data_IF_825057943644
#
_entry.id   IF_825057943644
#
_cell.length_a   1.000
_cell.length_b   1.000
_cell.length_c   1.000
_cell.angle_alpha   90.00
_cell.angle_beta   90.00
_cell.angle_gamma   90.00
#
_symmetry.space_group_name_H-M   'P 1'
#
loop_
_entity.id
_entity.type
_entity.pdbx_description
1 polymer ?
#
# COMPACT_ATOMS: atom_id res chain seq x y z
N UNK A 1 -11.71 -1.40 -8.57
CA UNK A 1 -10.78 -1.39 -8.08
C UNK A 1 -10.71 -2.68 -7.10
N UNK A 2 -11.93 -3.87 -6.95
CA UNK A 2 -11.87 -5.37 -6.15
C UNK A 2 -10.69 -6.10 -7.08
N UNK A 3 -11.56 -5.73 -8.70
CA UNK A 3 -11.14 -7.05 -9.74
C UNK A 3 -9.55 -6.50 -9.34
N UNK A 4 -9.19 -5.39 -9.73
CA UNK A 4 -7.87 -4.86 -9.84
C UNK A 4 -6.85 -5.87 -8.76
N UNK A 5 -7.16 -5.32 -7.54
CA UNK A 5 -6.75 -5.84 -6.40
C UNK A 5 -7.02 -7.55 -6.44
N UNK A 6 -7.65 -8.51 -6.28
CA UNK A 6 -7.87 -9.38 -6.64
C UNK A 6 -6.90 -10.17 -8.08
N UNK A 7 -6.84 -9.55 -9.14
CA UNK A 7 -5.93 -9.98 -10.71
C UNK A 7 -4.57 -10.05 -10.33
N UNK A 8 -3.98 -8.85 -8.79
CA UNK A 8 -2.68 -8.43 -8.40
C UNK A 8 -2.38 -9.88 -7.43
N UNK A 9 -3.38 -9.98 -6.55
CA UNK A 9 -2.89 -11.00 -5.48
C UNK A 9 -3.00 -12.56 -6.03
N UNK A 10 -4.03 -12.58 -7.11
CA UNK A 10 -3.86 -14.04 -7.80
C UNK A 10 -2.44 -14.05 -8.60
N UNK A 11 -1.87 -13.13 -8.77
CA UNK A 11 -0.69 -12.91 -9.72
C UNK A 11 0.24 -13.85 -8.86
N UNK A 12 0.30 -12.67 -7.35
CA UNK A 12 1.07 -12.99 -6.31
C UNK A 12 1.06 -14.56 -5.71
N UNK A 13 0.05 -15.08 -5.49
CA UNK A 13 -0.33 -16.33 -5.27
C UNK A 13 0.05 -17.34 -6.30
N UNK A 14 0.59 -17.68 -7.52
CA UNK A 14 1.01 -18.16 -8.29
C UNK A 14 2.60 -18.57 -7.68
N UNK A 15 2.94 -17.51 -7.28
CA UNK A 15 4.74 -17.83 -6.72
C UNK A 15 4.39 -18.59 -5.25
N UNK A 16 3.70 -18.38 -4.85
CA UNK A 16 2.89 -19.42 -3.42
C UNK A 16 3.26 -20.29 -3.52
N UNK A 17 2.23 -20.68 -4.31
CA UNK A 17 1.35 -22.49 -4.69
C UNK A 17 2.58 -23.70 -4.64
N UNK A 18 2.68 -24.00 -3.96
CA UNK A 18 3.49 -25.81 -3.99
C UNK A 18 5.23 -24.73 -2.69
N UNK A 19 5.08 -24.25 -2.18
CA UNK A 19 6.09 -23.51 -1.41
C UNK A 19 5.59 -22.99 -0.20
N UNK A 20 4.12 -22.60 0.40
CA UNK A 20 3.66 -22.25 1.26
C UNK A 20 2.75 -23.11 1.54
N UNK A 21 2.09 -23.99 2.64
CA UNK A 21 0.06 -24.23 2.75
C UNK A 21 -0.41 -23.91 2.13
N UNK A 22 -1.36 -24.56 1.58
CA UNK A 22 -2.47 -23.92 0.68
C UNK A 22 -3.51 -22.98 1.75
N UNK A 23 -3.49 -23.29 2.79
CA UNK A 23 -4.85 -22.59 3.58
C UNK A 23 -3.86 -21.14 4.58
N UNK A 24 -2.55 -21.13 5.12
CA UNK A 24 -1.94 -20.29 5.61
C UNK A 24 -1.43 -19.48 3.67
N UNK A 25 -1.10 -19.40 2.51
CA UNK A 25 -1.14 -18.60 1.60
C UNK A 25 -2.62 -18.12 0.97
N UNK A 26 -3.47 -18.63 1.08
CA UNK A 26 -4.70 -17.86 1.19
C UNK A 26 -5.41 -16.69 1.70
N UNK A 27 -4.98 -17.21 3.35
CA UNK A 27 -5.05 -16.17 3.99
C UNK A 27 -4.48 -14.87 4.00
N UNK A 28 -2.89 -15.04 3.91
CA UNK A 28 -1.86 -14.57 3.51
C UNK A 28 -2.45 -12.96 1.99
N UNK A 29 -2.74 -14.11 0.82
CA UNK A 29 -3.16 -12.99 0.13
C UNK A 29 -4.58 -12.18 0.39
N UNK A 30 -5.18 -12.75 1.12
CA UNK A 30 -6.83 -11.85 1.42
C UNK A 30 -6.33 -10.87 2.37
N UNK A 31 -5.06 -11.03 3.43
CA UNK A 31 -4.66 -9.84 4.35
C UNK A 31 -4.28 -8.47 3.26
N UNK A 32 -3.52 -9.09 2.36
CA UNK A 32 -2.55 -8.14 1.65
C UNK A 32 -3.90 -7.62 0.87
N UNK A 33 -4.36 -8.42 0.15
CA UNK A 33 -5.72 -7.41 -0.34
C UNK A 33 -6.10 -6.36 0.03
N UNK A 34 -6.86 -7.15 1.50
CA UNK A 34 -7.30 -5.76 2.20
C UNK A 34 -6.55 -4.57 2.84
N UNK A 35 -5.25 -4.82 2.55
CA UNK A 35 -4.38 -3.68 3.16
C UNK A 35 -4.14 -2.78 1.79
N UNK A 36 -4.55 -3.45 0.49
CA UNK A 36 -4.01 -2.56 -0.74
C UNK A 36 -5.11 -1.90 -1.30
N UNK A 37 -6.75 -2.39 -0.70
CA UNK A 37 -7.76 -1.86 -0.39
C UNK A 37 -7.46 -0.60 0.46
N UNK A 38 -7.49 -0.73 1.67
CA UNK A 38 -7.34 0.46 2.20
C UNK A 38 -6.02 1.13 2.05
N UNK A 39 -5.54 1.05 1.21
CA UNK A 39 -4.42 1.98 0.27
C UNK A 39 -4.83 2.53 -0.84
N UNK A 40 -5.10 1.86 -1.23
CA UNK A 40 -5.90 2.55 -2.44
C UNK A 40 -7.02 3.83 -2.64
N UNK A 41 -7.99 3.12 -1.18
CA UNK A 41 -9.14 4.37 -0.84
C UNK A 41 -8.49 5.44 -0.63
N UNK A 42 -7.78 5.62 0.19
CA UNK A 42 -7.01 6.87 0.59
C UNK A 42 -6.04 7.86 -0.63
N UNK A 43 -5.81 7.12 -1.74
CA UNK A 43 -5.36 8.15 -2.47
C UNK A 43 -6.47 8.28 -3.71
N UNK A 44 -7.32 8.25 -3.48
CA UNK A 44 -8.63 8.42 -4.30
C UNK A 44 -8.42 7.47 -6.19
N UNK A 45 -8.81 6.58 -6.03
CA UNK A 45 -9.41 5.65 -6.71
C UNK A 45 -10.09 6.25 -7.91
N UNK A 46 -9.60 7.11 -8.99
CA UNK A 46 -10.57 8.17 -10.38
C UNK A 46 -10.54 7.02 -11.28
N UNK A 47 -11.49 6.82 -11.94
CA UNK A 47 -11.62 5.93 -12.94
C UNK A 47 -11.05 6.98 -14.43
N UNK A 48 -11.51 8.03 -14.38
CA UNK A 48 -11.13 8.78 -15.37
C UNK A 48 -10.02 9.12 -15.86
N UNK A 49 -8.81 9.24 -14.65
CA UNK A 49 -7.24 9.36 -15.03
C UNK A 49 -6.78 8.02 -14.18
N UNK A 50 -6.56 7.23 -14.70
CA UNK A 50 -5.97 5.95 -13.59
C UNK A 50 -4.64 6.07 -13.70
N UNK A 51 -3.97 7.09 -13.89
CA UNK A 51 -2.04 6.83 -14.55
C UNK A 51 -2.19 8.27 -12.63
N UNK A 52 -2.90 9.04 -12.63
CA UNK A 52 -2.83 9.60 -11.68
C UNK A 52 -3.09 9.27 -10.15
N UNK A 53 -2.17 9.87 -8.96
CA UNK A 53 -2.04 9.50 -7.76
C UNK A 53 -2.62 10.87 -6.97
N UNK A 54 -3.23 11.57 -6.54
CA UNK A 54 -3.51 12.46 -5.77
C UNK A 54 -3.05 12.26 -3.93
N UNK A 55 -1.63 12.95 -4.22
CA UNK A 55 -1.27 12.74 -2.73
C UNK A 55 -1.47 12.83 -2.03
N UNK A 56 -2.56 12.80 -0.21
CA UNK A 56 -2.84 13.65 0.14
C UNK A 56 -1.41 13.63 1.72
N UNK A 57 -0.80 13.77 2.03
CA UNK A 57 -0.15 13.61 3.37
C UNK A 57 -0.75 13.55 4.03
N UNK A 58 -1.30 12.37 4.73
CA UNK A 58 -1.93 11.88 5.75
C UNK A 58 -1.96 10.65 5.94
N UNK A 59 -0.63 10.35 7.38
CA UNK A 59 -0.10 9.23 7.30
C UNK A 59 -1.74 8.22 7.54
N UNK A 60 -1.04 6.77 7.25
CA UNK A 60 -2.25 5.51 7.90
C UNK A 60 -1.94 5.48 9.69
N UNK A 61 -3.21 6.18 10.42
CA UNK A 61 -2.69 5.61 11.74
C UNK A 61 -3.37 4.10 11.70
N UNK A 62 -2.38 3.52 11.27
CA UNK A 62 -1.38 1.69 12.01
C UNK A 62 -0.99 0.91 12.46
N UNK A 63 -0.74 2.30 14.01
CA UNK A 63 -0.15 1.45 14.72
C UNK A 63 -0.85 1.32 15.59
N UNK A 64 -0.79 -0.37 15.72
CA UNK A 64 -1.48 -1.16 16.78
C UNK A 64 -2.60 -1.18 17.18
N UNK A 65 -3.45 -1.74 17.42
CA UNK A 65 -4.14 -2.54 18.48
C UNK A 65 -3.46 -3.89 19.07
N UNK A 66 -2.58 -3.04 20.11
CA UNK A 66 -2.39 -4.25 21.06
C UNK A 66 -3.15 -4.51 22.29
N UNK A 67 -3.46 -5.60 21.90
CA UNK A 67 -4.26 -6.81 22.90
C UNK A 67 -4.50 -5.88 24.30
N UNK A 68 -5.29 -5.62 24.55
CA UNK A 68 -5.46 -5.70 26.23
C UNK A 68 -5.91 -6.69 26.85
N UNK A 69 -5.17 -7.47 26.91
CA UNK A 69 -4.87 -8.43 27.90
C UNK A 69 -4.35 -7.93 29.32
N UNK A 70 -5.08 -8.00 30.40
CA UNK A 70 -4.22 -7.30 31.09
C UNK A 70 -3.13 -8.11 32.36
N UNK A 71 -3.00 -6.80 32.98
CA UNK A 71 -2.20 -6.91 33.87
C UNK A 71 -2.24 -5.49 35.18
N UNK A 72 -3.06 -5.63 36.13
CA UNK A 72 -3.57 -4.44 37.43
C UNK A 72 -2.01 -4.23 37.71
N UNK A 73 -1.95 -2.91 37.50
CA UNK A 73 -0.94 -2.03 38.35
C UNK A 73 -1.70 -0.35 39.01
N UNK A 74 -2.36 -0.43 39.59
CA UNK A 74 -2.90 0.85 39.94
C UNK A 74 -1.20 1.86 40.10
N UNK A 75 -1.82 3.04 39.36
CA UNK A 75 -0.57 4.44 39.56
C UNK A 75 -1.46 5.24 39.07
N UNK A 76 -2.77 6.16 40.11
CA UNK A 76 -2.39 7.84 40.19
C UNK A 76 -2.98 8.60 39.32
N UNK A 77 -4.14 9.04 40.45
CA UNK A 77 -5.08 10.02 39.84
C UNK A 77 -3.82 11.50 39.52
N UNK A 78 -4.16 11.97 38.34
CA UNK A 78 -3.61 13.62 38.58
C UNK A 78 -5.00 14.30 37.54
N UNK A 79 -5.16 15.41 38.39
CA UNK A 79 -6.86 16.02 37.77
C UNK A 79 -6.49 17.13 36.42
N UNK A 80 -7.75 17.41 36.31
CA UNK A 80 -7.81 18.56 35.05
C UNK A 80 -7.39 19.84 35.40
N UNK A 81 -6.66 20.35 34.99
CA UNK A 81 -6.22 21.85 34.83
C UNK A 81 -5.03 22.13 33.95
N UNK A 82 -5.40 22.88 32.95
CA UNK A 82 -4.18 24.21 32.26
C UNK A 82 -3.47 23.12 31.02
N UNK A 83 -3.64 23.42 30.07
CA UNK A 83 -3.44 23.98 29.13
C UNK A 83 -4.45 24.85 27.84
N UNK A 84 -5.16 25.66 28.59
CA UNK A 84 -5.56 26.89 27.68
C UNK A 84 -4.00 27.90 27.61
N UNK A 85 -3.55 28.05 26.04
CA UNK A 85 -3.04 28.72 25.60
C UNK A 85 -2.25 28.12 24.42
N UNK A 86 -2.64 28.36 22.98
CA UNK A 86 -1.79 28.54 22.08
C UNK A 86 -2.40 28.81 20.40
N UNK A 87 -2.02 30.27 20.34
CA UNK A 87 -2.91 31.31 19.90
C UNK A 87 -3.11 30.86 18.18
N UNK A 88 -4.18 31.34 17.46
CA UNK A 88 -4.27 30.80 16.46
C UNK A 88 -3.15 32.04 15.35
N UNK A 89 -2.45 31.52 14.72
CA UNK A 89 -1.42 32.32 14.10
C UNK A 89 -1.99 32.33 12.62
N UNK A 90 -3.04 32.85 12.15
CA UNK A 90 -2.88 32.97 10.64
C UNK A 90 -1.58 33.73 9.94
N UNK A 91 -1.03 32.88 9.00
CA UNK A 91 -0.28 33.53 8.28
C UNK A 91 -0.35 33.11 6.74
N UNK A 92 -0.84 34.14 5.96
CA UNK A 92 -0.60 33.93 4.51
C UNK A 92 0.63 34.64 4.11
N UNK A 93 1.38 33.64 3.54
CA UNK A 93 2.10 34.24 2.74
C UNK A 93 2.18 33.05 1.41
N UNK A 94 2.06 33.53 0.42
CA UNK A 94 1.98 33.08 -1.16
C UNK A 94 3.66 33.27 -1.20
N UNK A 95 4.60 32.55 -1.37
CA UNK A 95 5.48 32.66 -2.02
C UNK A 95 5.46 31.19 -3.22
N UNK A 96 5.30 31.56 -4.16
CA UNK A 96 5.67 30.39 -5.55
C UNK A 96 6.87 30.53 -5.80
N UNK A 97 7.00 29.29 -5.73
CA UNK A 97 8.37 28.65 -5.76
C UNK A 97 8.43 27.99 -7.54
N UNK A 98 9.04 28.88 -8.30
CA UNK A 98 9.63 28.84 -9.47
C UNK A 98 10.42 27.70 -9.73
N UNK A 99 10.50 26.41 -9.96
CA UNK A 99 11.87 25.92 -10.33
C UNK A 99 12.29 26.20 -12.11
N UNK A 100 13.50 26.31 -11.65
CA UNK A 100 13.86 26.65 -13.23
C UNK A 100 14.40 25.42 -14.40
N UNK A 101 14.28 25.61 -15.79
CA UNK A 101 13.96 24.87 -16.86
C UNK A 101 14.96 24.12 -16.56
N UNK A 102 15.70 23.05 -15.92
CA UNK A 102 17.04 21.95 -16.01
C UNK A 102 16.55 20.82 -15.29
N UNK A 103 15.10 20.48 -14.40
CA UNK A 103 15.33 19.26 -13.93
C UNK A 103 13.70 18.93 -13.84
N UNK A 104 13.22 18.86 -15.11
CA UNK A 104 12.26 17.98 -15.61
C UNK A 104 13.10 17.10 -16.53
N UNK A 105 12.31 15.84 -15.17
CA UNK A 105 11.84 14.40 -15.66
C UNK A 105 11.89 13.68 -14.60
N UNK A 106 11.27 12.37 -14.61
CA UNK A 106 11.18 11.39 -13.89
C UNK A 106 11.00 11.04 -12.37
N UNK A 107 10.12 12.02 -11.58
CA UNK A 107 10.17 11.44 -10.03
C UNK A 107 9.60 11.99 -9.19
N UNK A 108 8.00 12.39 -9.42
CA UNK A 108 7.11 12.33 -8.23
C UNK A 108 5.34 11.70 -8.15
N UNK A 109 5.31 11.03 -9.83
CA UNK A 109 4.12 10.53 -9.22
C UNK A 109 3.88 9.13 -9.37
N UNK A 110 4.55 8.25 -9.15
CA UNK A 110 4.44 6.68 -9.50
C UNK A 110 4.34 6.16 -7.87
N UNK A 111 4.49 6.54 -7.32
CA UNK A 111 4.80 5.63 -5.66
C UNK A 111 3.88 5.09 -5.10
N UNK A 112 2.69 5.08 -5.33
CA UNK A 112 1.33 5.13 -4.50
C UNK A 112 0.22 4.06 -4.53
N UNK A 113 0.10 3.29 -5.65
CA UNK A 113 -0.57 2.30 -6.64
C UNK A 113 0.20 1.13 -7.05
N UNK A 114 1.56 0.79 -6.31
CA UNK A 114 3.13 -0.02 -6.70
C UNK A 114 3.43 -0.57 -5.27
N UNK A 115 3.42 -1.95 -5.23
CA UNK A 115 3.95 -2.95 -4.71
C UNK A 115 5.19 -3.38 -5.02
N UNK A 116 6.17 -3.16 -4.36
CA UNK A 116 7.59 -3.48 -4.49
C UNK A 116 8.12 -4.71 -3.89
N UNK A 117 8.94 -5.63 -4.37
CA UNK A 117 9.62 -6.58 -3.53
C UNK A 117 10.57 -6.51 -4.03
N UNK A 118 11.95 -6.45 -3.53
CA UNK A 118 13.05 -6.72 -2.99
C UNK A 118 13.66 -5.94 -4.80
N UNK A 119 13.11 -4.57 -4.49
CA UNK A 119 13.79 -3.60 -5.42
C UNK A 119 15.20 -2.81 -4.69
N UNK A 120 16.18 -2.96 -5.41
CA UNK A 120 16.95 -2.76 -5.12
C UNK A 120 17.24 -2.73 -3.15
N UNK A 121 16.99 -3.88 -2.33
CA UNK A 121 17.22 -3.84 -1.13
C UNK A 121 15.67 -3.48 -0.83
N UNK A 122 14.68 -2.89 -1.53
CA UNK A 122 13.50 -2.40 -0.69
C UNK A 122 12.12 -3.30 -1.04
N UNK A 123 11.35 -3.94 0.05
CA UNK A 123 10.34 -4.15 -0.23
C UNK A 123 9.33 -3.50 0.65
N UNK A 124 7.85 -3.72 0.00
CA UNK A 124 7.05 -2.62 0.61
C UNK A 124 6.43 -3.61 2.22
N UNK A 125 6.34 -2.61 3.31
CA UNK A 125 5.94 -3.22 3.94
C UNK A 125 4.18 -3.68 4.56
N UNK A 126 3.41 -3.43 3.74
CA UNK A 126 2.50 -4.65 3.04
C UNK A 126 2.75 -5.65 3.10
N UNK A 127 3.47 -6.03 2.49
CA UNK A 127 3.97 -7.86 1.90
C UNK A 127 4.05 -8.62 3.28
N UNK A 128 5.37 -7.55 4.27
CA UNK A 128 6.03 -7.92 5.52
C UNK A 128 4.64 -8.04 6.65
N UNK A 129 4.05 -6.92 6.55
CA UNK A 129 2.80 -6.92 7.75
C UNK A 129 2.09 -7.84 7.35
N UNK A 130 1.51 -8.10 5.64
CA UNK A 130 0.36 -9.46 5.89
C UNK A 130 0.91 -11.10 5.75
N UNK A 131 2.11 -11.07 5.65
CA UNK A 131 3.11 -12.45 6.33
C UNK A 131 2.85 -12.24 7.87
N UNK A 132 3.35 -11.30 8.46
CA UNK A 132 3.66 -11.84 10.07
C UNK A 132 2.29 -11.74 10.75
N UNK A 133 1.13 -10.94 10.49
CA UNK A 133 -0.35 -11.13 11.08
C UNK A 133 -0.77 -12.66 10.77
N UNK A 134 -0.48 -13.04 9.84
CA UNK A 134 -1.05 -14.51 8.88
C UNK A 134 -0.29 -15.73 10.06
N UNK A 135 0.46 -15.03 10.51
CA UNK A 135 1.46 -15.78 11.00
C UNK A 135 2.29 -16.68 10.15
N UNK A 136 2.95 -16.55 9.23
CA UNK A 136 3.73 -16.47 8.72
C UNK A 136 5.50 -15.91 8.63
N UNK A 137 6.60 -16.72 8.01
CA UNK A 137 7.52 -16.10 8.36
C UNK A 137 7.83 -14.96 7.21
N UNK A 138 7.69 -13.71 7.39
CA UNK A 138 8.29 -12.73 6.17
C UNK A 138 9.19 -12.98 4.93
N UNK A 139 9.93 -13.55 5.72
CA UNK A 139 11.63 -14.21 4.95
C UNK A 139 11.05 -15.63 4.38
N UNK A 140 10.73 -16.29 4.28
CA UNK A 140 9.99 -17.68 3.22
C UNK A 140 8.90 -17.12 2.59
N UNK A 141 8.23 -15.97 3.41
CA UNK A 141 7.05 -15.41 1.61
C UNK A 141 7.85 -14.51 0.70
N UNK A 142 8.81 -13.85 1.29
CA UNK A 142 9.51 -12.84 -0.24
C UNK A 142 10.22 -13.87 -0.28
N UNK A 143 11.10 -15.10 0.07
CA UNK A 143 11.69 -16.50 -0.73
C UNK A 143 11.05 -16.81 -2.17
N UNK A 144 9.65 -16.83 -1.65
CA UNK A 144 8.78 -17.23 -2.45
C UNK A 144 8.52 -16.56 -3.84
N UNK A 145 8.52 -15.11 -3.80
CA UNK A 145 8.02 -14.05 -4.86
C UNK A 145 9.47 -13.68 -5.38
N UNK A 146 9.59 -13.07 -6.78
CA UNK A 146 10.56 -12.82 -7.61
C UNK A 146 11.37 -11.76 -7.02
N UNK A 147 12.44 -11.34 -7.19
CA UNK A 147 13.84 -10.02 -7.05
C UNK A 147 13.15 -9.29 -7.91
N UNK A 148 13.42 -8.19 -7.67
CA UNK A 148 13.21 -6.43 -7.97
C UNK A 148 12.21 -6.51 -9.10
N UNK A 149 10.67 -6.87 -8.28
CA UNK A 149 9.37 -7.09 -8.96
C UNK A 149 8.50 -5.73 -8.60
N UNK A 150 8.19 -4.82 -9.31
CA UNK A 150 6.90 -4.02 -9.37
C UNK A 150 5.93 -4.72 -9.58
N UNK A 151 4.79 -4.68 -8.74
CA UNK A 151 3.18 -4.46 -9.22
C UNK A 151 2.49 -3.22 -9.37
N UNK A 152 1.75 -2.81 -10.14
CA UNK A 152 0.84 -1.90 -10.49
C UNK A 152 -0.66 -2.77 -10.98
N UNK A 153 -1.80 -1.85 -9.94
CA UNK A 153 -2.76 -1.98 -10.21
C UNK A 153 -3.27 -0.68 -10.33
N UNK A 154 -4.27 -0.47 -11.56
CA UNK A 154 -4.44 0.71 -11.83
C UNK A 154 -6.18 0.48 -12.37
N UNK A 155 -7.22 1.29 -12.28
CA UNK A 155 -8.54 1.07 -12.98
C UNK A 155 -8.34 0.56 -14.49
N UNK A 156 -8.84 -0.46 -14.52
CA UNK A 156 -9.15 -1.34 -15.64
C UNK A 156 -7.46 -1.90 -16.60
N UNK A 157 -6.74 -1.74 -15.54
CA UNK A 157 -5.14 -2.31 -15.80
C UNK A 157 -4.80 -2.73 -14.54
N UNK A 158 -3.89 -3.74 -14.68
CA UNK A 158 -2.79 -4.13 -13.86
C UNK A 158 -1.40 -5.08 -14.68
N UNK A 159 -0.68 -4.32 -14.30
CA UNK A 159 0.62 -4.97 -15.18
C UNK A 159 1.79 -4.75 -14.06
N UNK A 160 3.01 -5.84 -13.93
CA UNK A 160 4.37 -5.91 -13.29
C UNK A 160 5.59 -5.04 -14.37
N UNK A 161 6.12 -4.84 -13.64
CA UNK A 161 8.01 -4.65 -14.30
C UNK A 161 8.85 -5.75 -13.14
N UNK A 162 9.63 -6.61 -14.58
CA UNK A 162 10.72 -6.79 -13.81
C UNK A 162 12.31 -5.72 -13.45
N UNK A 163 11.85 -4.77 -12.82
CA UNK A 163 13.07 -3.72 -12.22
C UNK A 163 12.44 -2.76 -12.66
N UNK A 164 12.65 -1.34 -12.03
CA UNK A 164 12.57 0.26 -12.18
C UNK A 164 12.06 0.19 -14.13
N UNK A 165 13.38 0.08 -14.84
CA UNK A 165 13.38 0.44 -16.43
C UNK A 165 13.13 -0.89 -17.16
N UNK A 166 12.12 -1.67 -16.93
CA UNK A 166 11.85 -2.95 -17.46
C UNK A 166 10.46 -2.69 -18.07
N UNK A 167 10.45 -3.13 -19.07
CA UNK A 167 9.05 -2.75 -19.92
C UNK A 167 7.92 -3.08 -18.96
N UNK A 168 6.85 -2.79 -19.21
CA UNK A 168 5.11 -3.19 -18.33
C UNK A 168 5.11 -4.82 -19.13
N UNK A 169 4.95 -5.50 -18.41
CA UNK A 169 4.19 -6.59 -18.34
C UNK A 169 2.86 -7.11 -18.10
N UNK A 170 1.13 -7.29 -19.03
CA UNK A 170 0.15 -7.29 -18.45
C UNK A 170 0.05 -8.13 -17.72
N UNK A 171 -0.77 -8.20 -16.34
CA UNK A 171 -1.38 -9.20 -15.79
C UNK A 171 -2.91 -9.32 -16.52
N UNK A 172 -3.23 -8.26 -16.65
CA UNK A 172 -4.67 -8.27 -16.39
C UNK A 172 -5.50 -6.51 -17.08
N UNK A 173 -6.34 -6.66 -18.06
CA UNK A 173 -6.98 -5.81 -18.59
C UNK A 173 -8.02 -5.67 -19.10
N UNK A 174 -9.08 -4.56 -18.42
CA UNK A 174 -10.47 -4.99 -18.19
C UNK A 174 -11.14 -3.20 -18.27
N UNK A 175 -12.32 -3.49 -18.25
CA UNK A 175 -13.30 -2.38 -18.33
C UNK A 175 -13.70 -2.17 -17.03
N UNK A 176 -13.35 -0.65 -16.85
CA UNK A 176 -12.89 0.43 -15.71
C UNK A 176 -14.05 0.35 -15.10
N UNK A 177 -14.46 0.10 -13.51
CA UNK A 177 -15.51 0.35 -12.42
C UNK A 177 -17.00 -0.68 -12.95
N UNK A 178 -16.36 -1.74 -13.87
CA UNK A 178 -17.08 -3.12 -13.39
C UNK A 178 -16.23 -4.02 -12.54
N UNK A 179 -16.76 -4.43 -11.75
CA UNK A 179 -16.73 -5.67 -10.94
C UNK A 179 -17.54 -7.11 -11.14
N UNK A 180 -16.99 -8.03 -12.47
CA UNK A 180 -17.99 -8.80 -12.70
C UNK A 180 -17.71 -10.06 -11.81
N UNK A 181 -17.60 -9.64 -10.51
CA UNK A 181 -17.66 -10.77 -9.12
C UNK A 181 -18.76 -10.01 -8.45
N UNK A 182 -19.47 -8.57 -8.75
CA UNK A 182 -20.93 -7.80 -8.02
C UNK A 182 -21.70 -7.83 -8.80
N UNK A 183 -21.95 -8.17 -9.63
CA UNK A 183 -23.18 -8.01 -10.95
C UNK A 183 -23.96 -9.54 -10.96
#
# INVERSE_FOLDING_TARGET
MYTEVKELVNFLAKYLIGKIPRRPASLFTCQLANFLICRFREHKWDLNDPTKVRIYSGCCPFERRDEAVGKDTELGQLEISEVEKLEVVEEEDDQEFQPGPGFMNAARDEHHRVIRSKVKGFTDQLIISAATEMGLCPDEVLECIPDNILLFANPGEVFYRAGENAAAVPIWTGEKGVDPDLT
#
